data_IF_061267968724
#
_entry.id   IF_061267968724
#
_cell.length_a   1.000
_cell.length_b   1.000
_cell.length_c   1.000
_cell.angle_alpha   90.00
_cell.angle_beta   90.00
_cell.angle_gamma   90.00
#
_symmetry.space_group_name_H-M   'P 1'
#
loop_
_entity.id
_entity.type
_entity.pdbx_description
1 polymer ?
#
# COMPACT_ATOMS: atom_id res chain seq x y z
N UNK A 1 0.38 -22.77 -0.95
CA UNK A 1 1.61 -22.22 -0.93
C UNK A 1 1.74 -20.81 -1.69
N UNK A 2 1.66 -19.84 -1.08
CA UNK A 2 2.05 -18.57 -1.29
C UNK A 2 2.49 -17.72 -0.16
N UNK A 3 3.50 -18.43 0.62
CA UNK A 3 4.45 -18.04 1.86
C UNK A 3 5.61 -17.30 1.03
N UNK A 4 6.18 -17.15 0.09
CA UNK A 4 7.61 -17.06 -0.53
C UNK A 4 7.68 -16.33 -1.73
N UNK A 5 6.51 -15.64 -2.23
CA UNK A 5 6.53 -14.63 -3.45
C UNK A 5 6.42 -13.43 -2.99
N UNK A 6 6.94 -12.56 -3.07
CA UNK A 6 7.48 -10.70 -2.92
C UNK A 6 6.41 -9.97 -4.42
N UNK A 7 5.07 -9.49 -3.25
CA UNK A 7 4.34 -8.93 -4.38
C UNK A 7 5.02 -7.49 -4.05
N UNK A 8 5.30 -7.02 -5.83
CA UNK A 8 5.06 -5.19 -5.68
C UNK A 8 4.58 -4.44 -6.34
N UNK A 9 4.13 -4.19 -5.20
CA UNK A 9 3.07 -2.83 -5.92
C UNK A 9 3.95 -1.26 -6.02
N UNK A 10 3.16 -0.85 -7.13
CA UNK A 10 4.18 0.79 -7.29
C UNK A 10 3.05 1.56 -6.70
N UNK A 11 3.40 2.58 -5.89
CA UNK A 11 2.84 3.72 -5.45
C UNK A 11 3.20 4.87 -6.57
N UNK A 12 1.95 5.87 -6.62
CA UNK A 12 2.16 6.05 -7.95
C UNK A 12 1.77 7.77 -7.10
N UNK A 13 2.39 9.17 -7.78
CA UNK A 13 1.76 10.40 -6.96
C UNK A 13 0.65 10.82 -8.06
N UNK A 14 -0.23 11.93 -7.59
CA UNK A 14 -0.87 12.37 -8.41
C UNK A 14 -0.36 14.10 -8.38
N UNK A 15 -0.95 14.63 -9.77
CA UNK A 15 -0.29 15.83 -10.20
C UNK A 15 -0.29 16.90 -9.32
N UNK A 16 -1.73 16.79 -8.38
CA UNK A 16 -2.29 17.50 -7.45
C UNK A 16 -2.09 16.98 -5.69
N UNK A 17 -0.73 16.43 -5.86
CA UNK A 17 -0.23 16.16 -4.64
C UNK A 17 -0.87 14.58 -3.95
N UNK A 18 -0.37 13.47 -3.42
CA UNK A 18 -1.13 12.45 -2.92
C UNK A 18 -0.60 11.59 -3.67
N UNK A 19 -1.20 10.57 -2.56
CA UNK A 19 -0.15 8.98 -2.98
C UNK A 19 -1.36 7.67 -3.61
N UNK A 20 -1.08 6.78 -4.04
CA UNK A 20 -1.99 5.75 -4.28
C UNK A 20 -1.00 4.21 -5.06
N UNK A 21 -1.53 3.39 -4.71
CA UNK A 21 -1.62 1.63 -5.58
C UNK A 21 -2.45 1.57 -6.52
N UNK A 22 -3.71 1.89 -5.77
CA UNK A 22 -4.88 1.67 -6.88
C UNK A 22 -5.87 2.54 -7.21
N UNK A 23 -6.11 2.80 -8.55
CA UNK A 23 -6.64 4.66 -8.56
C UNK A 23 -8.05 4.70 -7.93
N UNK A 24 -8.34 4.17 -7.09
CA UNK A 24 -9.80 4.56 -6.45
C UNK A 24 -9.79 5.16 -5.19
N UNK A 25 -8.24 4.84 -4.29
CA UNK A 25 -7.98 5.04 -2.98
C UNK A 25 -6.84 5.75 -2.91
N UNK A 26 -6.78 7.14 -2.70
CA UNK A 26 -5.91 8.11 -2.79
C UNK A 26 -5.72 8.53 -1.27
N UNK A 27 -4.33 8.95 -0.69
CA UNK A 27 -3.63 9.06 0.61
C UNK A 27 -3.00 10.59 0.06
N UNK A 28 -2.63 11.53 1.37
CA UNK A 28 -2.22 12.91 1.02
C UNK A 28 -0.74 12.60 1.64
N UNK A 29 -0.65 11.37 2.40
CA UNK A 29 0.97 11.21 2.38
C UNK A 29 1.14 9.68 2.41
N UNK A 30 2.34 9.14 3.06
CA UNK A 30 2.23 7.52 3.37
C UNK A 30 2.17 7.13 4.31
N UNK A 31 1.94 7.82 5.50
CA UNK A 31 1.83 7.38 6.76
C UNK A 31 0.33 7.14 6.10
N UNK A 32 -0.77 7.55 6.09
CA UNK A 32 -2.24 7.36 5.54
C UNK A 32 -2.24 6.15 4.80
N UNK A 33 -1.36 5.97 4.07
CA UNK A 33 -1.38 4.80 3.33
C UNK A 33 -0.83 3.51 3.43
N UNK A 34 0.30 3.55 4.37
CA UNK A 34 0.38 2.05 5.36
C UNK A 34 -0.34 2.17 6.33
N UNK A 35 -1.47 3.25 6.98
CA UNK A 35 -2.39 2.87 8.02
C UNK A 35 -3.53 2.30 7.25
N UNK A 36 -3.91 2.71 6.27
CA UNK A 36 -5.03 2.02 5.64
C UNK A 36 -4.53 0.63 4.91
N UNK A 37 -3.81 0.48 4.43
CA UNK A 37 -3.47 -0.78 4.03
C UNK A 37 -3.10 -2.25 4.86
N UNK A 38 -2.77 -1.57 6.05
CA UNK A 38 -2.42 -2.00 7.46
C UNK A 38 -3.62 -3.29 7.94
N UNK A 39 -5.07 -1.76 7.92
CA UNK A 39 -6.00 -2.44 8.37
C UNK A 39 -7.43 -3.14 7.40
N UNK A 40 -7.20 -2.75 5.77
CA UNK A 40 -7.57 -3.19 4.84
C UNK A 40 -6.85 -3.46 3.76
N UNK A 41 -7.06 -4.36 3.02
CA UNK A 41 -5.88 -5.05 2.24
C UNK A 41 -6.23 -3.80 1.15
N UNK A 42 -7.92 -4.02 0.49
CA UNK A 42 -8.24 -2.77 -0.17
C UNK A 42 -7.80 -3.16 -1.78
N UNK A 43 -7.47 -4.05 -2.55
CA UNK A 43 -6.80 -4.71 -3.47
C UNK A 43 -5.20 -5.09 -3.56
N UNK A 44 -4.72 -4.86 -2.60
CA UNK A 44 -3.13 -5.97 -2.20
C UNK A 44 -3.44 -7.28 -1.66
N UNK A 45 -2.98 -8.32 -2.41
CA UNK A 45 -3.16 -9.54 -1.64
C UNK A 45 -3.46 -10.11 -0.22
N UNK A 46 -2.63 -9.18 0.41
CA UNK A 46 -2.83 -9.08 1.87
C UNK A 46 -2.85 -7.85 2.36
N UNK A 47 -3.14 -7.54 3.51
CA UNK A 47 -2.71 -6.61 4.93
C UNK A 47 -1.16 -6.24 4.66
N UNK A 48 -0.84 -5.08 4.79
CA UNK A 48 0.09 -4.37 5.44
C UNK A 48 0.64 -5.30 7.12
N UNK A 49 1.61 -6.00 7.22
CA UNK A 49 1.24 -6.28 9.00
C UNK A 49 2.99 -5.44 9.53
N UNK A 50 4.27 -6.03 9.94
CA UNK A 50 5.05 -5.74 10.29
C UNK A 50 5.86 -4.92 9.20
N UNK A 51 6.42 -3.73 9.06
CA UNK A 51 8.18 -3.55 8.19
C UNK A 51 8.82 -4.51 8.25
N UNK A 52 9.77 -4.33 7.42
CA UNK A 52 10.86 -5.47 7.23
C UNK A 52 11.71 -4.50 8.56
N UNK A 53 12.69 -4.90 9.56
CA UNK A 53 13.91 -4.57 9.62
C UNK A 53 15.28 -4.02 8.69
N UNK A 54 15.80 -2.98 8.73
CA UNK A 54 16.50 -2.45 7.87
C UNK A 54 18.19 -2.98 8.09
#
# INVERSE_FOLDING_TARGET
>A
RDGDTVKHYRIRQLDEGGFFIARRTTFRNLQDLVEHYSKDADGLCVNLCKPCVQ
#
